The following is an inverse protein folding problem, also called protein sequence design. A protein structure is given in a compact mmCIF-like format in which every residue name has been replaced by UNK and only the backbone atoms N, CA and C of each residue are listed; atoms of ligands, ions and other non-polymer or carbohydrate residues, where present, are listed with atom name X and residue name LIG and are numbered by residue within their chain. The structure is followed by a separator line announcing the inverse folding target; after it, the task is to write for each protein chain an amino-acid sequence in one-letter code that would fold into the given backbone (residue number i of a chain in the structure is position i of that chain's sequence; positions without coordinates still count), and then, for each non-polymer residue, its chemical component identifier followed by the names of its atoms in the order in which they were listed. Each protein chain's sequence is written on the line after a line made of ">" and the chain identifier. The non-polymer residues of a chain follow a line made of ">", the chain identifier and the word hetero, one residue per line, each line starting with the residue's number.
data_IF_543402517033
#
_entry.id   IF_543402517033
#
_cell.length_a   1.000
_cell.length_b   1.000
_cell.length_c   1.000
_cell.angle_alpha   90.00
_cell.angle_beta   90.00
_cell.angle_gamma   90.00
#
_symmetry.space_group_name_H-M   'P 1'
#
loop_
_entity.id
_entity.type
_entity.pdbx_description
1 polymer ?
#
# COMPACT_ATOMS: atom_id res chain seq x y z
N UNK A 1 2.19 8.79 -15.52
CA UNK A 1 1.31 8.72 -14.72
C UNK A 1 0.42 10.19 -14.53
N UNK A 2 -0.50 10.52 -14.34
CA UNK A 2 -0.79 11.70 -14.23
C UNK A 2 -0.24 12.60 -13.30
N UNK A 3 -0.07 11.85 -11.95
CA UNK A 3 0.57 12.33 -10.93
C UNK A 3 2.40 12.88 -10.52
N UNK A 4 2.62 12.18 -11.83
CA UNK A 4 4.25 12.71 -11.86
C UNK A 4 3.90 13.59 -13.21
N UNK A 5 3.15 13.97 -13.75
CA UNK A 5 3.48 15.37 -14.73
C UNK A 5 2.62 16.97 -13.96
N UNK A 6 4.14 17.49 -13.65
CA UNK A 6 3.42 18.72 -12.75
C UNK A 6 2.45 19.62 -13.47
N UNK A 7 2.23 19.62 -14.72
CA UNK A 7 1.29 20.39 -15.55
C UNK A 7 -0.43 19.69 -15.18
N UNK A 8 -0.28 18.52 -15.19
CA UNK A 8 -1.61 18.29 -15.40
C UNK A 8 -2.02 18.17 -13.79
N UNK A 9 -1.14 18.15 -12.59
CA UNK A 9 -1.60 18.19 -11.34
C UNK A 9 -2.22 19.37 -11.17
N UNK A 10 -1.52 20.90 -11.50
CA UNK A 10 -1.44 22.06 -11.39
C UNK A 10 -2.64 22.16 -11.93
N UNK A 11 -2.99 21.71 -13.43
CA UNK A 11 -4.40 22.12 -13.62
C UNK A 11 -6.11 21.44 -12.82
N UNK A 12 -5.29 20.44 -12.13
CA UNK A 12 -6.31 19.52 -11.44
C UNK A 12 -6.33 20.92 -10.28
N UNK A 13 -5.75 21.40 -9.50
CA UNK A 13 -6.04 21.89 -8.26
C UNK A 13 -6.41 23.65 -8.61
N UNK A 14 -6.48 24.06 -10.06
CA UNK A 14 -6.82 25.01 -10.37
C UNK A 14 -8.23 25.47 -10.74
N UNK A 15 -8.16 24.73 -11.80
CA UNK A 15 -9.56 24.80 -12.37
C UNK A 15 -10.96 23.75 -12.47
N UNK A 16 -10.05 22.32 -11.96
CA UNK A 16 -11.27 21.13 -12.01
C UNK A 16 -10.77 20.24 -10.81
N UNK A 17 -11.25 20.62 -9.70
CA UNK A 17 -11.25 19.71 -8.21
C UNK A 17 -12.12 18.28 -8.66
N UNK A 18 -12.95 18.40 -9.38
CA UNK A 18 -14.28 17.37 -9.61
C UNK A 18 -13.69 15.90 -10.03
N UNK A 19 -12.66 16.17 -11.08
CA UNK A 19 -11.23 15.36 -11.55
C UNK A 19 -10.86 14.60 -10.42
N UNK A 20 -10.36 14.50 -9.16
CA UNK A 20 -9.90 13.91 -8.46
C UNK A 20 -11.03 12.63 -7.56
N UNK A 21 -12.06 12.80 -7.93
CA UNK A 21 -12.71 11.96 -7.51
C UNK A 21 -12.69 10.33 -8.19
N UNK A 22 -12.78 10.38 -9.61
CA UNK A 22 -12.14 9.92 -10.93
C UNK A 22 -10.77 8.73 -10.23
N UNK A 23 -10.13 9.96 -10.19
CA UNK A 23 -8.09 9.55 -9.56
C UNK A 23 -8.45 8.85 -8.55
N UNK A 24 -9.29 8.91 -7.59
CA UNK A 24 -9.04 8.23 -6.30
C UNK A 24 -9.82 6.96 -6.76
N UNK A 25 -11.01 6.89 -7.62
CA UNK A 25 -11.52 5.72 -7.60
C UNK A 25 -10.28 4.65 -8.60
N UNK A 26 -10.02 5.24 -9.47
CA UNK A 26 -8.81 4.58 -9.98
C UNK A 26 -7.59 4.24 -9.90
N UNK A 27 -6.97 4.77 -8.44
CA UNK A 27 -5.67 4.28 -7.76
C UNK A 27 -6.64 2.96 -6.26
N UNK A 28 -7.45 3.52 -6.31
CA UNK A 28 -8.01 2.03 -5.67
C UNK A 28 -8.12 0.98 -5.91
N UNK A 29 -8.89 1.00 -7.14
CA UNK A 29 -8.66 -0.45 -8.37
C UNK A 29 -7.71 -0.66 -8.22
N UNK A 30 -6.56 -0.27 -8.68
CA UNK A 30 -5.38 -0.45 -9.08
C UNK A 30 -4.25 -0.57 -7.99
N UNK A 31 -4.46 -2.28 -7.59
CA UNK A 31 -3.63 -2.44 -6.42
C UNK A 31 -1.62 -2.01 -6.86
N UNK A 32 -1.65 -2.14 -7.82
CA UNK A 32 -0.26 -2.48 -8.21
C UNK A 32 0.62 -0.62 -8.01
N UNK A 33 -0.54 -0.19 -7.84
CA UNK A 33 0.19 1.51 -7.45
C UNK A 33 0.30 2.19 -6.16
N UNK A 34 0.34 1.56 -5.05
CA UNK A 34 0.54 1.73 -3.42
C UNK A 34 1.77 2.79 -3.36
N UNK A 35 2.74 2.82 -4.50
CA UNK A 35 3.48 4.57 -4.38
C UNK A 35 2.66 5.85 -4.34
N UNK A 36 1.78 5.68 -5.57
CA UNK A 36 1.23 6.56 -5.99
C UNK A 36 -0.13 7.17 -4.53
N UNK A 37 -0.28 5.86 -3.78
CA UNK A 37 -1.26 6.23 -3.12
C UNK A 37 -1.23 7.29 -2.02
N UNK A 38 0.29 7.38 -1.70
CA UNK A 38 0.78 8.58 -0.36
C UNK A 38 0.95 9.78 -1.06
N UNK A 39 1.35 10.26 -2.59
CA UNK A 39 0.95 11.20 -3.21
C UNK A 39 -0.05 11.62 -3.21
N UNK A 40 -0.97 10.65 -3.42
CA UNK A 40 -2.78 11.31 -3.61
C UNK A 40 -3.36 11.32 -2.34
N UNK A 41 -3.14 10.70 -1.22
CA UNK A 41 -3.18 11.58 0.10
C UNK A 41 -2.95 13.02 0.40
N UNK A 42 -2.23 13.10 -0.22
CA UNK A 42 -1.21 14.53 0.02
C UNK A 42 -1.96 15.44 -0.67
N UNK A 43 -2.37 14.90 -2.02
CA UNK A 43 -2.99 16.24 -2.69
C UNK A 43 -4.52 16.05 -2.55
N UNK A 44 -5.34 15.01 -2.21
CA UNK A 44 -6.55 15.53 -1.29
C UNK A 44 -6.76 16.54 0.12
N UNK A 45 -5.41 15.87 0.91
CA UNK A 45 -5.23 16.46 2.23
C UNK A 45 -5.13 18.22 1.56
N UNK A 46 -4.37 18.65 0.75
CA UNK A 46 -4.17 19.87 -0.15
C UNK A 46 -5.07 20.55 -0.82
N UNK A 47 -6.50 19.35 -1.35
CA UNK A 47 -7.39 20.50 -2.09
C UNK A 47 -9.22 20.01 -0.94
N UNK A 48 -8.47 19.56 0.15
CA UNK A 48 -10.16 19.51 0.49
C UNK A 48 -10.89 20.27 1.36
N UNK A 49 -10.08 21.94 1.08
CA UNK A 49 -10.73 22.85 1.30
C UNK A 49 -11.49 23.45 0.14
N UNK A 50 -11.60 23.03 -1.21
CA UNK A 50 -11.97 23.56 -2.05
C UNK A 50 -13.27 22.60 -2.70
N UNK A 51 -12.85 20.97 -2.27
CA UNK A 51 -13.94 20.18 -2.56
C UNK A 51 -13.89 18.94 -2.00
N UNK A 52 -15.14 18.59 -1.04
CA UNK A 52 -15.46 17.48 -0.63
C UNK A 52 -16.33 16.22 -1.54
N UNK A 53 -15.86 15.13 -1.25
CA UNK A 53 -16.74 13.78 -2.00
C UNK A 53 -16.91 12.75 -0.98
N UNK A 54 -17.67 12.41 -1.19
CA UNK A 54 -17.61 11.06 0.15
C UNK A 54 -16.19 9.94 -0.58
N UNK A 55 -15.78 9.92 -1.74
CA UNK A 55 -14.73 9.03 -1.97
C UNK A 55 -13.99 9.82 -1.42
N UNK A 56 -13.23 11.23 -1.56
CA UNK A 56 -12.29 12.13 -0.90
C UNK A 56 -12.54 11.67 0.47
N UNK A 57 -13.45 11.52 1.00
CA UNK A 57 -13.68 11.74 2.67
C UNK A 57 -13.57 10.25 3.06
N UNK A 58 -13.82 9.57 2.47
CA UNK A 58 -13.32 7.81 2.23
C UNK A 58 -12.10 7.94 2.69
N UNK A 59 -10.69 8.19 1.39
CA UNK A 59 -9.70 8.43 1.86
C UNK A 59 -8.60 8.88 2.90
N UNK A 60 -9.52 10.43 3.53
CA UNK A 60 -9.08 11.23 4.34
C UNK A 60 -9.52 10.29 5.77
N UNK A 61 -10.31 9.65 5.89
CA UNK A 61 -10.67 9.14 7.82
C UNK A 61 -10.31 7.81 7.43
N UNK A 62 -9.38 7.01 6.02
CA UNK A 62 -8.65 5.85 6.46
C UNK A 62 -7.34 6.04 6.35
N UNK A 63 -6.82 6.87 5.93
CA UNK A 63 -5.37 7.63 5.71
C UNK A 63 -4.79 8.62 6.70
N UNK A 64 -5.88 9.55 6.68
CA UNK A 64 -5.50 11.06 7.76
C UNK A 64 -5.95 10.63 9.30
N UNK A 65 -7.46 10.36 9.86
CA UNK A 65 -7.96 10.78 10.73
C UNK A 65 -7.66 9.04 11.54
N UNK A 66 -8.24 7.85 11.01
CA UNK A 66 -7.72 6.86 10.99
C UNK A 66 -9.27 6.39 11.93
N UNK A 67 -10.07 7.06 11.62
CA UNK A 67 -11.77 6.70 11.72
C UNK A 67 -12.18 5.63 11.24
N UNK A 68 -12.48 4.34 11.41
CA UNK A 68 -12.86 3.07 10.89
C UNK A 68 -14.29 3.35 11.04
N UNK A 69 -15.05 3.59 11.46
CA UNK A 69 -16.34 3.36 11.73
C UNK A 69 -17.24 5.14 10.55
N UNK A 70 -16.34 5.98 10.84
CA UNK A 70 -16.38 6.83 9.82
C UNK A 70 -16.77 6.28 8.29
N UNK A 71 -15.05 5.64 8.45
CA UNK A 71 -14.77 5.27 7.15
C UNK A 71 -15.69 4.03 6.38
N UNK A 72 -16.30 3.46 7.01
CA UNK A 72 -17.56 2.34 6.95
C UNK A 72 -19.01 3.05 6.21
N UNK A 73 -19.26 4.46 7.29
CA UNK A 73 -20.24 5.12 6.56
C UNK A 73 -20.17 5.62 5.40
N UNK A 74 -18.97 6.35 5.04
CA UNK A 74 -18.53 6.35 3.75
C UNK A 74 -18.56 5.45 2.83
N UNK A 75 -18.19 4.66 2.99
CA UNK A 75 -18.19 3.26 1.77
C UNK A 75 -19.58 3.39 1.43
N UNK A 76 -20.47 3.22 2.36
CA UNK A 76 -21.64 2.72 1.77
C UNK A 76 -22.76 4.13 0.99
N UNK A 77 -21.96 5.28 2.01
CA UNK A 77 -22.76 6.51 0.43
C UNK A 77 -21.56 6.50 -0.35
N UNK A 78 -20.47 6.28 -1.17
CA UNK A 78 -19.64 5.42 -2.13
C UNK A 78 -20.53 5.15 -2.89
N UNK A 79 -20.79 3.80 -2.64
CA UNK A 79 -22.01 2.73 -3.19
C UNK A 79 -22.83 3.53 -4.01
N UNK A 80 -23.92 4.46 -3.45
CA UNK A 80 -24.65 5.23 -3.73
C UNK A 80 -24.26 5.90 -5.09
N UNK A 81 -22.95 6.87 -4.77
CA UNK A 81 -22.47 7.65 -5.31
C UNK A 81 -22.33 7.36 -6.85
N UNK A 82 -21.28 5.94 -6.81
CA UNK A 82 -20.88 5.60 -7.63
C UNK A 82 -22.14 4.59 -8.64
N UNK A 83 -22.94 4.13 -8.24
CA UNK A 83 -24.12 4.16 -8.76
C UNK A 83 -25.28 4.78 -9.32
N UNK A 84 -25.13 5.76 -9.06
CA UNK A 84 -25.75 7.02 -9.68
C UNK A 84 -24.50 7.47 -11.24
N UNK A 85 -23.22 7.07 -11.21
CA UNK A 85 -22.14 7.90 -12.07
C UNK A 85 -21.70 7.07 -13.34
N UNK A 86 -21.63 7.42 -14.47
CA UNK A 86 -22.26 6.49 -15.79
C UNK A 86 -20.67 5.82 -16.14
N UNK A 87 -19.60 6.50 -15.60
CA UNK A 87 -18.23 5.93 -16.01
C UNK A 87 -17.78 4.49 -15.00
N UNK A 88 -18.53 5.09 -13.58
CA UNK A 88 -18.12 4.24 -12.33
C UNK A 88 -18.90 2.77 -12.36
N UNK A 89 -19.98 3.26 -12.94
CA UNK A 89 -20.68 2.16 -12.63
C UNK A 89 -20.59 0.19 -12.73
N UNK A 90 -19.39 -0.09 -13.80
CA UNK A 90 -18.66 -0.96 -14.17
C UNK A 90 -18.03 -1.35 -13.41
N UNK A 91 -17.17 -0.46 -12.56
CA UNK A 91 -16.42 -0.44 -11.40
C UNK A 91 -17.07 -0.96 -10.04
N UNK A 92 -18.03 -1.09 -9.86
CA UNK A 92 -18.35 -1.08 -8.39
C UNK A 92 -18.12 -1.95 -7.19
N UNK A 93 -18.18 -3.48 -8.07
CA UNK A 93 -17.51 -4.36 -6.79
C UNK A 93 -16.19 -4.28 -6.89
N UNK A 94 -15.53 -4.05 -8.09
CA UNK A 94 -14.24 -4.02 -7.88
C UNK A 94 -13.67 -2.58 -6.81
N UNK A 95 -14.53 -1.53 -6.51
CA UNK A 95 -13.98 -0.81 -5.73
C UNK A 95 -14.17 -1.13 -4.81
N UNK A 96 -15.90 -1.48 -4.21
CA UNK A 96 -15.86 -2.25 -2.68
C UNK A 96 -14.80 -3.59 -2.36
N UNK A 97 -14.92 -3.94 -3.41
CA UNK A 97 -13.61 -4.98 -2.86
C UNK A 97 -12.13 -4.56 -2.15
N UNK A 98 -11.86 -3.91 -2.72
CA UNK A 98 -10.46 -3.55 -3.31
C UNK A 98 -10.92 -1.95 -1.40
N UNK A 99 -11.26 -1.17 -1.33
CA UNK A 99 -11.88 -0.78 -0.28
C UNK A 99 -11.80 -1.30 0.58
N UNK A 100 -12.58 -2.51 1.18
CA UNK A 100 -12.96 -3.65 1.74
C UNK A 100 -11.17 -3.92 2.47
N UNK A 101 -10.43 -3.96 1.38
CA UNK A 101 -9.23 -4.79 1.59
C UNK A 101 -7.87 -3.85 2.20
N UNK A 102 -8.36 -2.49 1.85
CA UNK A 102 -7.68 -1.19 2.01
C UNK A 102 -8.17 -1.33 3.84
N UNK A 103 -9.15 -1.14 4.36
CA UNK A 103 -9.59 -0.87 5.79
C UNK A 103 -9.25 -2.27 6.66
N UNK A 104 -9.09 -3.19 5.71
CA UNK A 104 -8.50 -4.25 6.74
C UNK A 104 -6.83 -4.33 7.25
N UNK A 105 -6.63 -4.14 5.96
CA UNK A 105 -4.75 -4.01 5.53
C UNK A 105 -4.44 -3.10 6.87
N UNK A 106 -4.72 -1.18 6.38
CA UNK A 106 -4.66 -0.62 7.44
C UNK A 106 -5.03 -0.95 9.23
N UNK A 107 -6.07 -2.24 9.20
CA UNK A 107 -6.49 -2.61 10.55
C UNK A 107 -5.77 -2.89 10.77
N UNK A 108 -5.31 -4.20 10.41
CA UNK A 108 -3.83 -5.34 10.54
C UNK A 108 -2.59 -4.52 11.05
N UNK A 109 -2.51 -3.61 10.45
CA UNK A 109 -1.30 -2.79 10.49
C UNK A 109 -1.19 -2.26 11.84
N UNK A 110 -2.39 -1.80 12.57
CA UNK A 110 -2.42 -1.40 13.88
C UNK A 110 -2.60 -2.11 15.07
N UNK A 111 -3.26 -2.89 14.98
CA UNK A 111 -3.91 -4.08 15.49
C UNK A 111 -3.46 -5.50 15.42
N UNK A 112 -2.62 -5.68 16.85
CA UNK A 112 -2.02 -7.18 16.60
C UNK A 112 -3.05 -8.13 17.00
N UNK A 113 -4.24 -7.85 17.49
CA UNK A 113 -5.00 -8.80 17.84
C UNK A 113 -6.42 -8.74 17.64
N UNK A 114 -6.99 -9.16 16.62
CA UNK A 114 -8.35 -8.52 16.25
C UNK A 114 -9.36 -9.46 16.03
N UNK A 115 -10.62 -9.05 16.68
CA UNK A 115 -12.30 -10.19 17.10
C UNK A 115 -12.45 -10.26 15.47
N UNK A 116 -13.20 -11.78 14.74
CA UNK A 116 -13.93 -12.34 13.67
C UNK A 116 -15.05 -11.13 13.87
N UNK A 117 -15.23 -11.11 15.25
CA UNK A 117 -16.97 -10.41 14.94
C UNK A 117 -17.19 -9.05 15.12
N UNK A 118 -15.99 -8.41 15.60
CA UNK A 118 -15.69 -6.70 15.17
C UNK A 118 -15.65 -6.43 14.02
N UNK A 119 -14.73 -7.42 13.43
CA UNK A 119 -14.45 -7.39 11.75
C UNK A 119 -16.03 -7.37 10.65
N UNK A 120 -16.66 -8.54 11.19
CA UNK A 120 -18.10 -8.95 10.70
C UNK A 120 -18.49 -7.55 10.58
N UNK A 121 -19.10 -7.52 11.49
CA UNK A 121 -19.80 -6.28 12.05
C UNK A 121 -19.07 -4.61 10.81
N UNK A 122 -18.52 -4.63 11.04
CA UNK A 122 -17.51 -3.54 10.32
C UNK A 122 -17.37 -3.34 8.86
N UNK A 123 -17.61 -4.73 8.67
CA UNK A 123 -17.75 -5.07 6.92
C UNK A 123 -19.12 -5.52 6.16
N UNK A 124 -19.77 -5.65 7.35
CA UNK A 124 -21.47 -5.91 6.61
C UNK A 124 -21.44 -7.19 6.29
N UNK A 125 -20.81 -8.06 7.02
CA UNK A 125 -20.56 -9.39 5.86
C UNK A 125 -20.89 -10.31 7.74
N UNK A 126 -21.40 -11.83 7.30
CA UNK A 126 -22.09 -12.78 8.34
C UNK A 126 -20.10 -13.08 8.64
N UNK A 127 -20.01 -13.46 9.75
CA UNK A 127 -19.21 -14.10 10.98
C UNK A 127 -18.33 -15.10 10.02
N UNK A 128 -18.81 -16.05 9.30
CA UNK A 128 -18.61 -17.49 8.26
C UNK A 128 -17.72 -16.72 7.05
N UNK A 129 -18.55 -15.49 6.31
CA UNK A 129 -18.32 -15.23 5.13
C UNK A 129 -16.79 -14.58 5.76
N UNK A 130 -16.88 -13.40 6.57
CA UNK A 130 -15.51 -12.69 6.55
C UNK A 130 -14.74 -13.72 7.38
N UNK A 131 -14.70 -14.90 8.07
CA UNK A 131 -13.41 -15.83 8.15
C UNK A 131 -13.16 -16.13 6.85
N UNK A 132 -13.82 -16.81 5.92
CA UNK A 132 -13.25 -17.27 4.37
C UNK A 132 -12.88 -16.43 3.95
N UNK A 133 -13.63 -14.60 3.86
CA UNK A 133 -12.46 -13.95 3.39
C UNK A 133 -11.06 -13.38 3.71
N UNK A 134 -11.24 -13.48 5.05
CA UNK A 134 -9.72 -13.00 5.51
C UNK A 134 -8.81 -14.28 5.08
N UNK A 135 -9.33 -15.33 5.47
CA UNK A 135 -8.25 -16.58 4.78
C UNK A 135 -7.91 -16.24 3.25
N UNK A 136 -8.63 -16.00 2.44
CA UNK A 136 -8.58 -15.71 1.38
C UNK A 136 -7.64 -15.03 0.80
N UNK A 137 -7.56 -13.66 1.78
CA UNK A 137 -6.93 -12.38 2.02
C UNK A 137 -5.64 -13.07 2.37
N UNK A 138 -5.40 -13.17 3.57
CA UNK A 138 -4.00 -14.13 4.11
C UNK A 138 -2.94 -14.68 3.12
N UNK A 139 -4.24 -15.56 2.21
CA UNK A 139 -3.32 -16.36 0.77
C UNK A 139 -3.04 -15.38 0.30
N UNK A 140 -3.60 -14.72 -0.40
CA UNK A 140 -3.27 -13.87 -1.25
C UNK A 140 -2.07 -12.89 -0.72
N UNK A 141 -2.44 -12.12 0.07
CA UNK A 141 -1.27 -11.19 0.59
C UNK A 141 -0.22 -11.26 0.82
N UNK A 142 0.02 -12.75 1.47
CA UNK A 142 1.25 -13.17 2.27
C UNK A 142 1.42 -12.49 3.08
N UNK A 143 0.37 -12.52 3.96
CA UNK A 143 0.25 -12.38 5.37
C UNK A 143 0.98 -13.04 6.53
N UNK A 144 1.65 -12.75 7.43
CA UNK A 144 2.35 -13.75 8.56
C UNK A 144 1.04 -13.39 9.46
N UNK A 145 -0.03 -13.93 9.41
CA UNK A 145 -0.98 -14.07 10.59
C UNK A 145 -1.68 -15.13 10.93
N UNK A 146 -1.63 -15.57 12.05
CA UNK A 146 -2.32 -16.78 12.75
C UNK A 146 -3.79 -16.48 12.98
N UNK A 147 -4.80 -17.46 13.04
CA UNK A 147 -5.98 -16.93 12.77
C UNK A 147 -6.30 -18.89 13.96
N UNK A 148 -7.25 -18.39 15.25
CA UNK A 148 -7.63 -18.75 16.40
C UNK A 148 -8.33 -19.37 16.51
N UNK A 149 -9.34 -19.78 15.39
CA UNK A 149 -10.75 -20.09 15.37
C UNK A 149 -11.72 -20.50 15.98
N UNK A 150 -10.97 -20.92 17.23
CA UNK A 150 -11.65 -21.33 18.61
C UNK A 150 -12.25 -20.12 19.44
N UNK A 151 -11.35 -18.98 19.65
CA UNK A 151 -11.43 -17.99 20.13
C UNK A 151 -11.91 -16.54 19.16
N UNK A 152 -11.82 -16.90 17.85
CA UNK A 152 -12.50 -15.71 16.63
C UNK A 152 -11.75 -14.54 17.17
N UNK A 153 -10.42 -15.06 17.13
CA UNK A 153 -8.94 -13.99 16.76
C UNK A 153 -8.15 -14.41 15.84
N UNK A 154 -7.65 -12.98 15.17
CA UNK A 154 -6.79 -12.99 14.73
C UNK A 154 -5.49 -12.58 14.90
N UNK A 155 -4.21 -12.95 15.01
CA UNK A 155 -3.17 -12.42 15.89
C UNK A 155 -2.34 -12.54 14.61
N UNK A 156 -2.06 -10.95 14.60
CA UNK A 156 -0.78 -10.78 13.81
C UNK A 156 0.53 -11.17 14.02
N UNK A 157 1.13 -11.81 13.05
CA UNK A 157 2.52 -12.16 13.57
C UNK A 157 3.87 -11.34 13.11
N UNK A 158 3.36 -9.90 13.57
CA UNK A 158 4.28 -8.72 13.25
C UNK A 158 5.20 -9.02 14.52
N UNK A 159 6.17 -10.17 14.53
CA UNK A 159 7.72 -10.32 15.19
C UNK A 159 8.74 -8.91 14.85
N UNK A 160 8.69 -8.05 15.83
CA UNK A 160 9.88 -7.04 14.81
C UNK A 160 10.88 -7.42 15.21
N UNK A 161 11.63 -7.37 13.94
CA UNK A 161 12.90 -7.72 13.48
C UNK A 161 13.39 -8.10 14.68
N UNK A 162 14.47 -9.01 15.29
CA UNK A 162 15.46 -8.95 16.04
C UNK A 162 16.83 -8.01 15.92
N UNK A 163 17.15 -7.11 16.88
CA UNK A 163 18.37 -6.43 16.29
C UNK A 163 19.53 -7.06 15.68
N UNK A 164 19.51 -8.19 16.28
CA UNK A 164 20.67 -9.10 16.07
C UNK A 164 20.25 -9.61 14.24
N UNK A 165 19.20 -9.75 14.12
CA UNK A 165 18.55 -9.90 12.75
C UNK A 165 18.84 -8.80 11.66
N UNK A 166 18.63 -7.67 12.20
CA UNK A 166 18.92 -6.33 11.65
C UNK A 166 20.41 -6.76 11.79
N UNK A 167 21.27 -6.65 12.41
CA UNK A 167 22.50 -6.41 11.70
C UNK A 167 23.55 -7.58 11.08
N UNK A 168 22.49 -8.72 11.24
CA UNK A 168 22.99 -9.88 10.19
C UNK A 168 22.94 -9.26 8.80
N UNK A 169 21.76 -8.81 8.84
CA UNK A 169 21.03 -8.25 7.14
C UNK A 169 22.13 -7.27 6.80
N UNK A 170 22.53 -6.40 7.94
CA UNK A 170 23.11 -5.04 7.26
C UNK A 170 24.52 -5.80 6.98
N UNK A 171 24.97 -6.66 7.81
CA UNK A 171 26.64 -7.10 7.65
C UNK A 171 26.59 -8.48 6.29
N UNK A 172 25.52 -8.84 6.26
CA UNK A 172 25.37 -10.01 4.55
C UNK A 172 25.56 -8.87 3.79
N UNK A 173 24.32 -7.30 3.32
CA UNK A 173 25.05 -6.64 2.35
C UNK A 173 26.37 -6.10 2.36
N UNK A 174 27.35 -5.59 3.50
CA UNK A 174 28.03 -5.48 3.62
C UNK A 174 29.26 -6.27 2.83
N UNK A 175 29.19 -7.35 3.32
CA UNK A 175 29.90 -8.41 3.10
C UNK A 175 29.69 -8.93 1.22
N UNK A 176 29.19 -9.07 0.84
CA UNK A 176 28.87 -8.90 -0.84
C UNK A 176 29.32 -7.91 -1.23
N UNK A 177 29.35 -6.40 -0.75
CA UNK A 177 29.98 -5.12 -1.24
C UNK A 177 31.35 -5.41 -1.21
N UNK A 178 32.23 -5.97 0.12
CA UNK A 178 33.25 -6.31 0.15
C UNK A 178 34.03 -6.84 -0.55
N UNK A 179 33.16 -8.25 -0.72
CA UNK A 179 34.19 -9.25 -1.70
C UNK A 179 33.76 -8.52 -3.27
N UNK A 180 32.80 -8.06 -3.71
CA UNK A 180 32.55 -7.53 -5.11
C UNK A 180 33.96 -6.43 -5.22
N UNK A 181 33.95 -5.71 -4.09
CA UNK A 181 34.99 -4.54 -4.10
C UNK A 181 36.34 -5.26 -4.32
N UNK A 182 36.79 -6.36 -3.62
CA UNK A 182 38.06 -7.02 -3.91
C UNK A 182 38.08 -7.66 -5.21
N UNK A 183 37.08 -8.29 -5.86
CA UNK A 183 37.38 -8.83 -6.87
C UNK A 183 37.83 -7.56 -7.92
N UNK A 184 37.23 -6.46 -7.66
CA UNK A 184 37.30 -5.28 -8.84
C UNK A 184 38.87 -4.61 -8.58
N UNK A 185 39.20 -4.66 -7.34
CA UNK A 185 40.56 -4.17 -6.95
C UNK A 185 41.59 -4.99 -7.44
N UNK A 186 41.38 -6.63 -7.27
CA UNK A 186 42.57 -8.14 -7.92
C UNK A 186 42.43 -7.76 -9.23
N UNK A 187 41.29 -7.23 -9.96
CA UNK A 187 41.10 -7.06 -11.29
C UNK A 187 42.01 -6.40 -12.24
N UNK A 188 41.43 -5.22 -11.45
CA UNK A 188 42.53 -3.39 -11.72
C UNK A 188 44.08 -3.56 -11.34
N UNK A 189 44.14 -4.30 -10.30
CA UNK A 189 45.98 -4.78 -9.97
C UNK A 189 46.49 -5.82 -11.33
N UNK A 190 45.69 -6.68 -11.61
CA UNK A 190 46.08 -7.31 -12.67
C UNK A 190 46.35 -7.12 -14.13
N UNK A 191 45.41 -6.03 -13.97
CA UNK A 191 45.42 -4.99 -15.57
C UNK A 191 46.65 -4.41 -15.25
N UNK A 192 46.92 -3.80 -13.97
CA UNK A 192 48.06 -2.18 -13.94
C UNK A 192 49.53 -3.67 -13.65
N UNK A 193 49.29 -4.97 -13.43
CA UNK A 193 50.88 -5.62 -13.83
C UNK A 193 51.06 -6.08 -14.96
N UNK A 194 49.83 -6.20 -15.97
CA UNK A 194 50.59 -6.47 -17.60
C UNK A 194 50.60 -5.47 -17.87
N UNK A 195 49.90 -4.29 -17.77
CA UNK A 195 50.95 -2.88 -18.24
C UNK A 195 52.27 -2.71 -17.75
N UNK A 196 53.03 -3.14 -16.67
CA UNK A 196 54.29 -2.95 -16.71
C UNK A 196 54.89 -3.83 -17.01
N UNK A 197 54.64 -5.36 -17.83
CA UNK A 197 55.15 -6.21 -18.48
C UNK A 197 55.08 -6.08 -19.92
N UNK A 198 54.38 -5.03 -20.40
CA UNK A 198 54.17 -4.40 -21.68
C UNK A 198 54.50 -3.06 -22.19
N UNK A 199 55.56 -2.54 -21.13
CA UNK A 199 56.37 -1.39 -21.56
C UNK A 199 57.75 -1.35 -21.66
N UNK A 200 57.91 -2.76 -21.56
CA UNK A 200 59.88 -3.52 -21.92
C UNK A 200 59.76 -3.79 -23.03
N UNK A 201 59.81 -3.37 -24.33
CA UNK A 201 60.65 -3.39 -24.86
C UNK A 201 60.77 -3.17 -26.82
N UNK A 202 61.44 -2.68 -26.59
CA UNK A 202 62.22 -1.60 -27.92
C UNK A 202 61.54 0.09 -27.98
#
# INVERSE_FOLDING_TARGET
>A
MFLYRPHYLNAIQTMCPHILRYLATAVIINRGRRSALKDLVKVIQQESYTYRDPITEFVEHLYVNFDFDGARQKLHECQIVLFNDFFLISCLDEFVENARLMIFETFCRIHQCISIGMLAEKLNMNPDEAECWIVNLIRNARLDAKIDSKLGHVVMGAQPLSPYQQLIEKVDSLAVRSETLVGLIDRKLKARTDIRWGAQEF
#
